data_IF_094349876185
#
_entry.id   IF_094349876185
#
_cell.length_a   1.000
_cell.length_b   1.000
_cell.length_c   1.000
_cell.angle_alpha   90.00
_cell.angle_beta   90.00
_cell.angle_gamma   90.00
#
_symmetry.space_group_name_H-M   'P 1'
#
loop_
_entity.id
_entity.type
_entity.pdbx_description
1 polymer ?
#
# COMPACT_ATOMS: atom_id res chain seq x y z
N UNK A 1 11.48 -7.34 -7.81
CA UNK A 1 10.88 -6.73 -7.52
C UNK A 1 9.73 -7.71 -6.72
N UNK A 2 9.57 -8.29 -5.62
CA UNK A 2 8.93 -8.57 -5.22
C UNK A 2 7.76 -8.34 -4.03
N UNK A 3 6.52 -9.51 -4.10
CA UNK A 3 5.71 -8.56 -3.20
C UNK A 3 4.88 -8.84 -2.50
N UNK A 4 4.72 -8.87 -0.41
CA UNK A 4 4.18 -9.54 0.26
C UNK A 4 2.96 -9.06 0.56
N UNK A 5 1.79 -9.54 0.10
CA UNK A 5 0.17 -9.35 0.51
C UNK A 5 -0.15 -9.92 1.65
N UNK A 6 -0.09 -9.13 2.91
CA UNK A 6 -0.74 -9.46 4.00
C UNK A 6 -2.33 -9.11 4.28
N UNK A 7 -2.68 -10.01 4.81
CA UNK A 7 -4.09 -9.99 5.07
C UNK A 7 -4.34 -10.74 6.66
N UNK A 8 -5.05 -10.10 7.50
CA UNK A 8 -5.46 -10.25 8.98
C UNK A 8 -6.91 -11.08 8.98
N UNK A 9 -7.77 -10.54 8.17
CA UNK A 9 -8.95 -11.27 8.23
C UNK A 9 -9.07 -11.84 7.17
N UNK A 10 -9.99 -13.12 7.58
CA UNK A 10 -10.30 -14.76 7.01
C UNK A 10 -11.48 -14.28 5.73
N UNK A 11 -12.10 -13.15 5.17
CA UNK A 11 -12.39 -12.40 4.15
C UNK A 11 -11.40 -11.88 3.14
N UNK A 12 -10.53 -11.55 3.06
CA UNK A 12 -9.61 -11.36 2.82
C UNK A 12 -8.21 -11.87 2.10
N UNK A 13 -7.39 -12.76 2.96
CA UNK A 13 -7.06 -13.83 2.79
C UNK A 13 -7.24 -14.39 1.60
N UNK A 14 -8.25 -15.46 1.39
CA UNK A 14 -8.73 -16.03 -0.12
C UNK A 14 -9.26 -15.12 -1.28
N UNK A 15 -9.23 -14.17 -0.85
CA UNK A 15 -9.50 -13.27 -1.91
C UNK A 15 -7.91 -12.45 -2.58
N UNK A 16 -6.92 -12.29 -1.63
CA UNK A 16 -5.70 -11.90 -2.34
C UNK A 16 -5.30 -14.06 -2.91
N UNK A 17 -5.29 -14.77 -2.23
CA UNK A 17 -5.07 -16.17 -2.60
C UNK A 17 -5.66 -16.58 -4.27
N UNK A 18 -6.94 -15.90 -4.87
CA UNK A 18 -7.48 -16.13 -5.73
C UNK A 18 -7.12 -15.38 -6.74
N UNK A 19 -7.06 -13.81 -6.17
CA UNK A 19 -6.67 -12.75 -7.19
C UNK A 19 -5.66 -12.95 -8.14
N UNK A 20 -4.40 -13.30 -7.13
CA UNK A 20 -3.02 -13.17 -7.30
C UNK A 20 -2.34 -15.58 -7.35
N UNK A 21 -3.19 -15.84 -7.86
CA UNK A 21 -2.66 -17.56 -7.86
C UNK A 21 -1.95 -17.42 -9.00
N UNK A 22 -1.89 -16.68 -10.12
CA UNK A 22 -0.76 -16.66 -11.13
C UNK A 22 0.29 -16.18 -11.25
N UNK A 23 0.78 -15.03 -10.22
CA UNK A 23 1.93 -14.13 -9.84
C UNK A 23 2.55 -14.85 -9.38
N UNK A 24 3.66 -14.99 -9.70
CA UNK A 24 5.20 -16.30 -9.07
C UNK A 24 5.86 -15.23 -8.13
N UNK A 25 5.98 -13.85 -8.51
CA UNK A 25 6.59 -12.61 -7.37
C UNK A 25 5.51 -11.86 -6.56
N UNK A 26 4.44 -12.94 -6.07
CA UNK A 26 3.43 -12.17 -5.01
C UNK A 26 3.58 -13.40 -4.42
N UNK A 27 3.60 -12.80 -2.91
CA UNK A 27 3.13 -13.98 -1.88
C UNK A 27 1.96 -13.38 -1.12
N UNK A 28 1.54 -14.69 -0.60
CA UNK A 28 0.09 -14.25 0.41
C UNK A 28 0.07 -14.17 1.54
N UNK A 29 0.65 -13.49 2.37
CA UNK A 29 0.30 -14.44 4.29
C UNK A 29 -0.84 -14.09 4.63
N UNK A 30 -0.99 -14.57 5.61
CA UNK A 30 -2.03 -14.60 6.70
C UNK A 30 -1.66 -14.53 8.38
N UNK A 31 -1.54 -13.43 8.25
CA UNK A 31 -0.46 -12.79 9.53
C UNK A 31 -0.59 -11.40 9.59
N UNK A 32 -0.11 -11.07 11.06
CA UNK A 32 0.43 -9.37 11.20
C UNK A 32 1.22 -9.14 9.98
N UNK A 33 1.45 -7.96 9.41
CA UNK A 33 2.31 -7.54 8.08
C UNK A 33 3.40 -6.69 9.28
N UNK A 34 3.05 -6.04 10.42
CA UNK A 34 4.32 -5.81 10.95
C UNK A 34 5.06 -6.47 12.21
N UNK A 35 4.85 -8.27 11.56
CA UNK A 35 5.89 -9.10 11.88
C UNK A 35 6.53 -9.38 10.72
N UNK A 36 6.29 -9.13 10.10
CA UNK A 36 6.91 -9.48 8.69
C UNK A 36 8.27 -8.11 8.09
N UNK A 37 9.36 -9.01 7.89
CA UNK A 37 10.30 -7.93 6.94
C UNK A 37 10.26 -7.70 5.41
N UNK A 38 11.31 -6.62 4.83
CA UNK A 38 11.03 -6.17 3.75
C UNK A 38 11.53 -4.29 3.45
N UNK A 39 11.82 -4.38 2.45
CA UNK A 39 12.53 -2.79 2.54
C UNK A 39 11.62 -1.94 2.68
N UNK A 40 10.66 -2.03 2.26
CA UNK A 40 9.09 -1.35 2.23
C UNK A 40 7.73 -2.04 2.45
N UNK A 41 7.34 -1.02 3.29
CA UNK A 41 5.33 -1.52 3.55
C UNK A 41 4.75 -0.04 2.97
N UNK A 42 3.67 -0.78 2.59
CA UNK A 42 2.90 0.50 1.87
C UNK A 42 1.53 0.49 2.94
N UNK A 43 1.34 1.64 3.16
CA UNK A 43 0.44 2.76 4.11
C UNK A 43 -1.10 3.30 3.08
N UNK A 44 -2.29 2.47 3.28
CA UNK A 44 -3.40 3.08 2.24
C UNK A 44 -4.07 4.10 2.98
N UNK A 45 -3.39 5.30 2.94
CA UNK A 45 -3.31 6.73 3.57
C UNK A 45 -4.40 7.48 3.53
N UNK A 46 -4.69 8.31 3.69
CA UNK A 46 -5.36 9.24 3.26
C UNK A 46 -4.64 10.29 2.80
N UNK A 47 -4.89 11.25 2.31
CA UNK A 47 -3.68 12.20 1.37
C UNK A 47 -3.30 13.72 1.98
N UNK A 48 -3.56 13.48 3.39
CA UNK A 48 -3.11 14.37 4.30
C UNK A 48 -1.97 13.86 4.89
N UNK A 49 -1.34 12.03 5.19
CA UNK A 49 -0.78 12.24 6.14
C UNK A 49 -1.02 11.45 7.70
N UNK A 50 -2.90 12.00 8.03
CA UNK A 50 -2.83 11.29 9.19
C UNK A 50 -2.85 9.92 9.34
N UNK A 51 -2.24 9.55 10.61
CA UNK A 51 -2.40 8.28 10.90
C UNK A 51 -2.89 7.62 12.20
N UNK A 52 -4.35 8.14 12.45
CA UNK A 52 -5.10 8.04 13.52
C UNK A 52 -6.29 6.65 13.75
N UNK A 53 -5.93 6.04 12.48
CA UNK A 53 -7.17 4.83 12.19
C UNK A 53 -6.28 3.65 11.59
N UNK A 54 -7.04 2.91 11.60
CA UNK A 54 -7.05 1.32 10.65
C UNK A 54 -5.09 1.00 11.00
N UNK A 55 -4.77 0.49 9.95
CA UNK A 55 -3.27 -0.14 9.81
C UNK A 55 -2.36 1.17 10.37
N UNK A 56 -2.91 2.34 9.67
CA UNK A 56 -2.11 3.43 10.02
C UNK A 56 -1.87 3.77 11.37
N UNK A 57 -2.17 3.92 12.06
CA UNK A 57 -2.61 3.40 13.37
C UNK A 57 -1.48 2.58 14.22
N UNK A 58 -1.72 1.53 13.66
CA UNK A 58 -0.69 0.56 13.88
C UNK A 58 0.78 0.74 13.68
N UNK A 59 0.92 1.26 12.36
CA UNK A 59 2.20 1.47 11.90
C UNK A 59 2.74 2.92 13.05
N UNK A 60 2.06 4.00 13.13
CA UNK A 60 2.13 5.02 13.69
C UNK A 60 2.82 4.52 15.58
N UNK A 61 1.80 3.50 15.81
CA UNK A 61 2.49 2.77 17.13
C UNK A 61 3.74 2.04 16.92
N UNK A 62 4.44 0.97 15.84
CA UNK A 62 4.68 0.52 15.56
C UNK A 62 6.40 1.58 16.05
N UNK A 63 6.51 2.20 15.01
CA UNK A 63 7.68 3.08 13.61
C UNK A 63 7.46 4.38 15.11
N UNK A 64 7.02 4.72 16.25
CA UNK A 64 6.92 6.01 16.78
C UNK A 64 6.20 7.42 16.21
N UNK A 65 5.73 8.27 16.51
CA UNK A 65 4.92 9.47 16.67
C UNK A 65 5.87 10.00 15.51
N UNK A 66 6.84 9.92 15.19
CA UNK A 66 7.63 10.70 14.09
C UNK A 66 7.36 10.00 12.50
N UNK A 67 6.49 9.00 12.30
CA UNK A 67 6.19 8.88 11.23
C UNK A 67 5.11 9.30 10.49
N UNK A 68 4.23 9.68 11.36
CA UNK A 68 2.78 10.51 11.35
C UNK A 68 3.16 12.14 10.60
N UNK A 69 4.53 12.84 11.70
CA UNK A 69 4.98 13.97 11.32
C UNK A 69 5.55 13.70 10.15
N UNK A 70 6.51 12.74 9.93
CA UNK A 70 6.93 13.05 8.25
C UNK A 70 5.98 12.64 7.24
N UNK A 71 5.28 11.77 7.49
CA UNK A 71 3.68 11.43 6.28
C UNK A 71 3.24 12.72 6.13
N UNK A 72 2.76 14.18 7.09
CA UNK A 72 1.98 15.06 7.05
C UNK A 72 3.22 16.05 6.56
N UNK A 73 4.38 16.27 6.76
CA UNK A 73 5.10 17.17 6.17
C UNK A 73 5.44 16.69 4.54
N UNK A 74 5.13 14.91 3.81
CA UNK A 74 5.85 14.96 3.05
C UNK A 74 4.21 15.14 2.05
N UNK A 75 3.03 15.35 2.46
CA UNK A 75 1.48 15.59 1.88
C UNK A 75 1.80 17.00 1.59
N UNK A 76 2.04 18.18 2.61
CA UNK A 76 2.59 19.15 3.04
C UNK A 76 3.41 19.86 1.44
N UNK A 77 4.48 19.32 1.40
CA UNK A 77 5.17 19.18 0.09
C UNK A 77 5.04 18.79 -1.08
N UNK A 78 4.00 17.97 -1.13
CA UNK A 78 3.34 17.86 -2.45
C UNK A 78 2.24 19.21 -3.49
N UNK A 79 2.59 19.28 -4.54
CA UNK A 79 1.49 19.92 -5.12
C UNK A 79 0.02 20.18 -4.17
N UNK A 80 -0.49 21.12 -4.07
CA UNK A 80 -1.82 21.26 -3.64
C UNK A 80 -1.66 20.93 -2.31
N UNK A 81 -0.91 20.69 -1.43
CA UNK A 81 -0.20 20.20 -0.14
C UNK A 81 -1.18 18.88 0.32
N UNK A 82 -1.63 17.70 -0.53
CA UNK A 82 -1.95 16.87 -0.56
C UNK A 82 -1.76 15.67 -1.18
N UNK A 83 -1.42 14.22 -1.05
CA UNK A 83 -0.73 13.53 -1.87
C UNK A 83 -2.34 13.11 -2.59
N UNK A 84 -2.37 13.32 -3.75
CA UNK A 84 -3.91 12.71 -4.55
C UNK A 84 -3.69 11.06 -4.85
N UNK A 85 -4.87 10.83 -4.66
CA UNK A 85 -4.93 9.18 -5.08
C UNK A 85 -4.74 8.62 -6.48
N UNK A 86 -3.86 7.67 -6.12
CA UNK A 86 -2.84 7.46 -7.87
C UNK A 86 -1.64 7.82 -7.25
N UNK A 87 -1.29 9.07 -6.75
CA UNK A 87 0.04 9.25 -6.31
C UNK A 87 0.54 8.42 -5.18
N UNK A 88 2.29 8.06 -5.18
CA UNK A 88 2.77 7.78 -3.72
C UNK A 88 3.57 8.63 -3.76
N UNK A 89 4.51 8.05 -2.20
CA UNK A 89 5.99 9.10 -1.89
C UNK A 89 5.96 8.23 -0.79
N UNK A 90 7.54 7.80 -0.90
CA UNK A 90 7.96 7.24 0.41
C UNK A 90 9.04 8.15 1.61
N UNK A 91 8.25 8.37 2.70
CA UNK A 91 9.38 8.41 4.14
C UNK A 91 10.28 7.30 4.56
N UNK A 92 11.02 7.72 5.47
CA UNK A 92 11.34 6.42 6.59
C UNK A 92 10.55 5.93 7.49
N UNK A 93 11.10 5.01 8.20
CA UNK A 93 10.66 4.87 9.21
C UNK A 93 11.33 4.77 10.39
N UNK A 94 12.88 4.57 10.23
CA UNK A 94 14.18 4.45 11.14
C UNK A 94 13.99 2.95 11.99
N UNK A 95 13.15 2.24 11.26
CA UNK A 95 13.13 0.50 11.75
C UNK A 95 14.14 -0.20 11.04
N UNK A 96 14.32 -0.97 11.54
CA UNK A 96 15.65 -1.86 10.70
C UNK A 96 15.36 -3.19 10.08
N UNK A 97 14.00 -3.29 9.98
CA UNK A 97 12.81 -4.86 9.31
C UNK A 97 12.07 -4.16 8.25
N UNK A 98 12.03 -2.55 8.74
CA UNK A 98 10.80 -2.59 7.57
C UNK A 98 11.54 -0.60 7.22
N UNK A 99 12.30 -0.39 6.51
CA UNK A 99 13.16 1.32 6.53
C UNK A 99 12.32 2.10 6.05
N UNK A 100 11.48 1.55 5.01
CA UNK A 100 10.58 2.61 3.94
C UNK A 100 8.91 1.99 4.30
N UNK A 101 8.20 3.63 4.16
CA UNK A 101 6.93 3.64 4.18
C UNK A 101 6.83 4.14 3.05
N UNK A 102 6.22 3.84 2.00
CA UNK A 102 5.18 4.23 0.78
C UNK A 102 3.61 4.51 1.70
N UNK A 103 3.39 6.13 1.32
CA UNK A 103 2.44 6.43 1.27
C UNK A 103 1.78 6.44 -0.11
N UNK A 104 0.29 5.58 0.28
CA UNK A 104 0.10 5.40 -1.37
C UNK A 104 -1.73 5.84 -0.79
N UNK A 105 -2.24 7.11 -1.30
CA UNK A 105 -3.69 7.59 -0.43
C UNK A 105 -4.74 6.41 -1.25
N UNK A 106 -5.56 6.37 -0.34
CA UNK A 106 -6.99 5.65 -0.74
C UNK A 106 -8.12 6.20 -0.75
N UNK A 107 -7.94 7.17 -0.76
CA UNK A 107 -9.22 8.76 -0.08
C UNK A 107 -8.67 10.05 0.06
N UNK A 108 -8.95 11.34 0.05
CA UNK A 108 -9.00 12.25 0.66
C UNK A 108 -8.93 12.30 2.15
N UNK A 109 -9.76 12.60 2.61
CA UNK A 109 -10.46 12.16 3.81
C UNK A 109 -10.50 10.58 4.30
N UNK A 110 -10.62 10.02 5.29
CA UNK A 110 -10.74 8.93 5.80
C UNK A 110 -12.44 8.78 5.98
N UNK A 111 -13.21 7.99 4.50
CA UNK A 111 -14.54 7.97 4.07
C UNK A 111 -14.60 6.53 3.43
N UNK A 112 -15.68 6.06 3.59
CA UNK A 112 -16.10 4.68 2.71
C UNK A 112 -16.17 5.39 1.26
N UNK A 113 -15.41 4.00 0.25
CA UNK A 113 -14.99 4.39 -1.10
C UNK A 113 -14.66 3.07 -2.09
N UNK A 114 -16.94 1.94 -1.69
CA UNK A 114 -16.94 0.68 -1.62
C UNK A 114 -16.84 0.50 -3.45
N UNK A 115 -17.34 1.69 -4.10
CA UNK A 115 -17.52 1.96 -5.36
C UNK A 115 -17.04 2.48 -6.55
N UNK A 116 -15.65 3.14 -5.86
CA UNK A 116 -14.53 3.48 -6.49
C UNK A 116 -12.94 2.45 -7.01
N UNK A 117 -12.46 3.09 -8.36
CA UNK A 117 -11.06 2.19 -8.50
C UNK A 117 -10.09 2.70 -7.16
N UNK A 118 -9.96 3.64 -6.44
CA UNK A 118 -8.73 3.61 -5.54
C UNK A 118 -8.14 2.50 -5.31
N UNK A 119 -8.53 1.30 -4.76
CA UNK A 119 -7.66 -0.01 -4.80
C UNK A 119 -6.42 -0.31 -5.75
N UNK A 120 -7.22 0.52 -6.77
CA UNK A 120 -6.39 -0.18 -8.14
C UNK A 120 -4.99 1.20 -8.35
N UNK A 121 -5.72 2.11 -8.23
CA UNK A 121 -4.98 3.33 -8.14
C UNK A 121 -3.95 3.47 -7.42
N UNK A 122 -4.37 3.76 -6.02
CA UNK A 122 -3.37 3.79 -4.58
C UNK A 122 -2.29 2.47 -4.88
N UNK A 123 -2.36 0.91 -5.49
CA UNK A 123 -1.49 -0.30 -5.06
C UNK A 123 -0.74 0.22 -6.43
N UNK A 124 -1.10 0.37 -7.74
CA UNK A 124 -0.45 0.78 -8.64
C UNK A 124 0.34 1.89 -8.62
N UNK A 125 0.40 3.24 -7.96
CA UNK A 125 1.58 4.02 -7.34
C UNK A 125 2.38 3.86 -6.65
N UNK A 126 2.21 2.62 -5.36
CA UNK A 126 2.88 1.95 -4.50
C UNK A 126 3.70 1.34 -5.29
N UNK A 127 3.84 0.36 -6.08
CA UNK A 127 4.47 -0.45 -7.26
C UNK A 127 4.70 0.51 -8.07
N UNK A 128 4.44 1.54 -8.59
CA UNK A 128 5.61 2.20 -9.07
C UNK A 128 6.87 3.03 -8.86
N UNK A 129 5.96 3.63 -7.58
CA UNK A 129 7.00 4.40 -6.48
C UNK A 129 8.23 3.42 -6.09
N UNK A 130 7.80 2.08 -5.20
CA UNK A 130 8.38 1.13 -4.89
C UNK A 130 9.54 0.78 -6.22
N UNK A 131 9.08 0.45 -7.49
CA UNK A 131 10.19 0.39 -8.49
C UNK A 131 11.10 1.35 -8.87
N UNK A 132 10.50 2.90 -8.83
CA UNK A 132 12.01 4.17 -9.24
C UNK A 132 12.37 4.59 -8.11
N UNK A 133 12.18 3.45 -6.41
CA UNK A 133 13.14 3.34 -5.56
C UNK A 133 13.73 2.55 -5.28
N UNK A 134 14.01 1.44 -6.17
CA UNK A 134 15.05 0.11 -6.57
C UNK A 134 14.38 -0.66 -5.41
N UNK A 135 13.47 -1.02 -4.42
CA UNK A 135 12.96 -1.78 -3.36
C UNK A 135 12.86 -3.57 -4.41
N UNK A 136 13.24 -4.19 -3.59
CA UNK A 136 13.64 -5.74 -3.99
C UNK A 136 12.38 -6.25 -3.40
N UNK A 137 12.05 -5.44 -2.47
CA UNK A 137 10.71 -6.46 -1.37
C UNK A 137 9.77 -5.48 -0.42
N UNK A 138 8.79 -5.61 -1.21
CA UNK A 138 7.19 -4.90 -0.68
C UNK A 138 6.54 -5.88 0.19
N UNK A 139 6.34 -4.91 1.45
CA UNK A 139 4.92 -5.36 2.36
C UNK A 139 3.37 -4.80 1.78
N UNK A 140 2.20 -5.40 1.49
CA UNK A 140 1.24 -4.14 1.49
C UNK A 140 0.04 -5.32 1.73
N UNK A 141 -0.95 -4.25 2.84
CA UNK A 141 -2.10 -5.02 3.76
C UNK A 141 -3.36 -4.29 1.93
N UNK A 142 -4.26 -4.88 2.34
CA UNK A 142 -5.76 -4.59 1.53
C UNK A 142 -5.97 -3.66 1.41
N UNK A 143 -5.59 -3.03 0.26
CA UNK A 143 -6.41 -1.40 -0.13
C UNK A 143 -7.79 -1.28 -0.27
N UNK A 144 -8.03 -0.56 0.63
CA UNK A 144 -9.28 0.29 1.16
C UNK A 144 -10.71 -0.89 1.62
N UNK A 145 -10.05 -2.06 2.20
CA UNK A 145 -10.39 -2.79 3.14
C UNK A 145 -10.94 -2.17 4.16
N UNK A 146 -10.27 -1.47 5.19
CA UNK A 146 -10.38 -1.05 6.41
C UNK A 146 -11.30 0.07 6.32
N UNK A 147 -11.46 1.35 6.42
CA UNK A 147 -11.92 2.66 6.12
C UNK A 147 -13.04 3.06 5.22
N UNK A 148 -12.29 2.48 3.68
CA UNK A 148 -12.63 2.66 2.98
C UNK A 148 -14.22 1.23 2.52
N UNK A 149 -14.28 0.15 3.41
CA UNK A 149 -15.31 -0.72 3.32
C UNK A 149 -15.33 -0.93 1.95
N UNK A 150 -14.22 -0.99 1.12
CA UNK A 150 -14.42 -2.16 -0.01
C UNK A 150 -14.71 -3.53 0.19
N UNK A 151 -15.32 -3.96 -0.83
CA UNK A 151 -15.72 -5.87 -0.55
C UNK A 151 -14.21 -6.20 -0.38
N UNK A 152 -14.11 -7.40 -0.10
CA UNK A 152 -12.49 -7.72 -0.01
C UNK A 152 -11.85 -8.24 -1.53
N UNK A 153 -12.94 -9.01 -1.86
CA UNK A 153 -13.26 -9.97 -3.54
C UNK A 153 -12.23 -8.56 -4.11
N UNK A 154 -13.33 -7.62 -4.56
CA UNK A 154 -13.30 -6.34 -5.30
C UNK A 154 -11.80 -6.09 -5.31
N UNK A 155 -11.60 -5.55 -3.82
CA UNK A 155 -9.98 -4.75 -3.54
C UNK A 155 -9.14 -5.48 -4.21
N UNK A 156 -8.85 -7.59 -3.85
CA UNK A 156 -8.18 -8.04 -4.59
C UNK A 156 -7.87 -8.04 -6.05
N UNK A 157 -9.23 -7.89 -6.15
CA UNK A 157 -9.76 -8.10 -8.00
C UNK A 157 -8.68 -6.51 -7.89
N UNK A 158 -8.57 -5.40 -8.04
CA UNK A 158 -8.16 -4.09 -8.64
C UNK A 158 -6.93 -4.09 -8.15
N UNK A 159 -6.04 -4.50 -6.96
CA UNK A 159 -5.06 -4.66 -6.51
C UNK A 159 -4.16 -5.97 -7.76
N UNK A 160 -4.86 -7.11 -8.08
CA UNK A 160 -4.60 -7.69 -9.05
C UNK A 160 -4.15 -7.22 -10.28
N UNK A 161 -5.21 -6.75 -10.84
CA UNK A 161 -4.99 -5.94 -12.29
C UNK A 161 -3.89 -4.92 -11.94
N UNK A 162 -3.66 -3.91 -11.13
CA UNK A 162 -3.07 -2.88 -11.01
C UNK A 162 -1.78 -3.67 -11.66
N UNK A 163 -1.65 -4.69 -10.53
CA UNK A 163 0.14 -5.22 -10.30
C UNK A 163 0.14 -6.00 -11.35
N UNK A 164 -0.50 -6.80 -12.48
CA UNK A 164 -0.60 -7.48 -13.63
C UNK A 164 -0.01 -6.22 -14.38
N UNK A 165 -0.57 -5.34 -14.73
CA UNK A 165 -0.11 -3.95 -15.61
C UNK A 165 0.89 -3.04 -15.07
N UNK A 166 1.23 -3.24 -14.22
CA UNK A 166 2.64 -2.57 -13.80
C UNK A 166 3.42 -3.78 -13.97
N UNK A 167 3.34 -5.09 -14.04
CA UNK A 167 4.46 -5.79 -14.56
C UNK A 167 4.83 -6.46 -16.12
N UNK A 168 3.94 -6.04 -16.85
CA UNK A 168 4.02 -5.74 -18.15
C UNK A 168 4.36 -4.33 -18.75
N UNK A 169 4.22 -3.20 -17.97
CA UNK A 169 4.90 -1.64 -18.12
C UNK A 169 6.50 -2.07 -18.17
N UNK A 170 7.16 -2.68 -16.99
CA UNK A 170 8.62 -2.86 -16.55
C UNK A 170 9.18 -3.66 -17.48
N UNK A 171 8.27 -4.75 -17.72
CA UNK A 171 8.95 -5.58 -19.12
C UNK A 171 9.02 -5.10 -20.35
N UNK A 172 8.43 -4.47 -20.60
CA UNK A 172 7.89 -3.50 -22.66
C UNK A 172 9.23 -2.21 -22.23
N UNK A 173 9.85 -1.46 -20.51
CA UNK A 173 10.88 -0.84 -21.02
C UNK A 173 12.33 -1.65 -20.42
N UNK A 174 12.45 -2.83 -20.64
CA UNK A 174 13.91 -3.38 -20.26
C UNK A 174 14.01 -3.91 -21.31
N UNK A 175 13.33 -3.70 -22.58
CA UNK A 175 13.90 -4.39 -24.43
C UNK A 175 13.97 -3.37 -25.07
#
# INVERSE_FOLDING_TARGET
MTVTLCAVDAALYPAFVDAFANETDVTVVYDDILNLSGDAIVSPANSFGWMDGGIDLLYRNRFGVAIERRAIEAAANHDGCAIPVGSATTVATDDTFIPWLILAPTMRYPQPVPASDHAYLAFRAALTEACARQFEHVLSPGMCTGVGRMHPVQAAAQMARAYREFAKSVSATTR
#
